data_IF_184717602018
#
_entry.id   IF_184717602018
#
_cell.length_a   1.000
_cell.length_b   1.000
_cell.length_c   1.000
_cell.angle_alpha   90.00
_cell.angle_beta   90.00
_cell.angle_gamma   90.00
#
_symmetry.space_group_name_H-M   'P 1'
#
loop_
_entity.id
_entity.type
_entity.pdbx_description
1 polymer ?
#
# COMPACT_ATOMS: atom_id res chain seq x y z
N UNK A 1 19.74 -21.17 -11.87
CA UNK A 1 19.13 -20.10 -12.21
C UNK A 1 20.26 -19.06 -11.55
N UNK A 2 20.89 -17.79 -12.46
CA UNK A 2 21.89 -17.12 -11.95
C UNK A 2 21.30 -15.68 -11.48
N UNK A 3 20.87 -15.13 -10.21
CA UNK A 3 20.96 -14.10 -10.02
C UNK A 3 21.65 -13.08 -10.19
N UNK A 4 21.87 -13.06 -11.93
CA UNK A 4 22.48 -11.69 -12.41
C UNK A 4 22.38 -10.66 -13.02
N UNK A 5 20.86 -10.56 -12.65
CA UNK A 5 19.73 -9.20 -13.00
C UNK A 5 19.77 -7.72 -12.15
N UNK A 6 20.63 -7.95 -11.10
CA UNK A 6 20.14 -6.82 -10.08
C UNK A 6 21.38 -5.75 -10.00
N UNK A 7 22.46 -6.00 -10.46
CA UNK A 7 23.37 -5.08 -10.46
C UNK A 7 23.36 -4.17 -11.12
N UNK A 8 23.04 -2.79 -10.79
CA UNK A 8 23.33 -1.07 -11.43
C UNK A 8 23.90 -0.59 -10.45
N UNK A 9 24.66 0.57 -10.88
CA UNK A 9 25.24 1.64 -10.34
C UNK A 9 24.45 2.74 -10.25
N UNK A 10 23.45 2.79 -10.43
CA UNK A 10 22.46 4.27 -10.09
C UNK A 10 20.77 3.50 -9.77
N UNK A 11 20.92 2.45 -8.56
CA UNK A 11 19.82 2.39 -7.46
C UNK A 11 18.96 3.94 -7.32
N UNK A 12 17.37 3.93 -7.70
CA UNK A 12 16.81 4.99 -6.95
C UNK A 12 15.95 4.43 -5.99
N UNK A 13 16.38 4.88 -4.88
CA UNK A 13 15.04 4.46 -3.72
C UNK A 13 13.73 5.70 -3.21
N UNK A 14 12.92 5.18 -3.35
CA UNK A 14 11.73 6.34 -3.45
C UNK A 14 10.54 5.42 -2.66
N UNK A 15 10.78 6.60 -1.34
CA UNK A 15 9.25 6.41 -0.30
C UNK A 15 8.28 7.00 -0.28
N UNK A 16 6.90 6.67 -0.33
CA UNK A 16 6.04 6.87 0.15
C UNK A 16 5.40 6.56 1.45
N UNK A 17 4.60 7.66 1.75
CA UNK A 17 4.16 7.88 3.14
C UNK A 17 2.92 8.59 3.30
N UNK A 18 1.84 7.70 3.88
CA UNK A 18 0.31 8.93 3.85
C UNK A 18 0.02 8.58 5.02
N UNK A 19 -0.72 9.47 5.39
CA UNK A 19 -1.26 9.88 7.05
C UNK A 19 -2.28 10.53 7.11
N UNK A 20 -3.25 10.39 7.68
CA UNK A 20 -4.34 11.04 8.20
C UNK A 20 -5.33 10.65 9.30
N UNK A 21 -6.13 11.91 9.90
CA UNK A 21 -6.43 12.19 10.75
C UNK A 21 -7.95 12.44 10.70
N UNK A 22 -8.99 11.73 11.25
CA UNK A 22 -10.20 12.32 11.09
C UNK A 22 -11.20 12.75 10.27
N UNK A 23 -10.99 11.53 8.86
CA UNK A 23 -11.40 11.64 7.82
C UNK A 23 -12.65 10.66 8.12
N UNK A 24 -13.63 11.29 7.62
CA UNK A 24 -15.03 11.29 7.60
C UNK A 24 -15.26 9.67 6.60
N UNK A 25 -16.12 8.99 6.56
CA UNK A 25 -16.48 7.58 6.26
C UNK A 25 -17.15 8.24 4.48
N UNK A 26 -16.16 7.56 3.96
CA UNK A 26 -15.65 7.61 2.54
C UNK A 26 -15.71 6.20 1.55
N UNK A 27 -15.87 6.39 0.42
CA UNK A 27 -15.71 5.21 -0.45
C UNK A 27 -14.13 4.93 -0.51
N UNK A 28 -13.91 4.22 -1.61
CA UNK A 28 -12.32 3.50 -1.92
C UNK A 28 -11.89 4.67 -2.62
N UNK A 29 -10.67 5.49 -1.63
CA UNK A 29 -9.77 6.49 -2.26
C UNK A 29 -8.17 6.37 -2.21
N UNK A 30 -8.18 6.47 -3.66
CA UNK A 30 -6.72 5.88 -3.85
C UNK A 30 -5.97 7.39 -3.15
N UNK A 31 -4.76 6.78 -2.48
CA UNK A 31 -3.21 7.98 -1.73
C UNK A 31 -1.99 7.91 -2.47
N UNK A 32 -1.50 7.07 -3.06
CA UNK A 32 -0.63 6.69 -3.32
C UNK A 32 -0.21 5.68 -4.72
N UNK A 33 -0.45 6.34 -5.42
CA UNK A 33 -0.11 5.25 -7.15
C UNK A 33 1.35 5.49 -7.78
N UNK A 34 1.98 4.58 -7.77
CA UNK A 34 3.36 4.32 -8.36
C UNK A 34 3.50 2.97 -9.96
N UNK A 35 3.75 3.39 -10.89
CA UNK A 35 4.25 2.87 -12.18
C UNK A 35 5.54 2.76 -12.11
N UNK A 36 6.26 1.67 -12.39
CA UNK A 36 6.95 1.21 -12.49
C UNK A 36 7.60 1.86 -14.14
N UNK A 37 8.54 2.71 -14.26
CA UNK A 37 8.80 2.97 -15.73
C UNK A 37 9.66 2.20 -16.54
N UNK A 38 9.49 2.39 -17.93
CA UNK A 38 9.85 1.64 -19.14
C UNK A 38 11.12 1.49 -18.98
N UNK A 39 12.07 0.23 -18.80
CA UNK A 39 13.10 -0.20 -19.04
C UNK A 39 13.64 -0.02 -17.47
N UNK A 40 12.93 0.05 -16.65
CA UNK A 40 13.33 -0.33 -15.44
C UNK A 40 12.42 -1.94 -14.89
N UNK A 41 13.35 -2.09 -13.80
CA UNK A 41 12.66 -2.97 -12.93
C UNK A 41 13.11 -2.62 -11.62
N UNK A 42 11.94 -3.60 -10.47
CA UNK A 42 11.75 -2.67 -9.19
C UNK A 42 11.60 -3.55 -8.21
N UNK A 43 12.33 -3.46 -6.72
CA UNK A 43 11.45 -4.00 -5.53
C UNK A 43 10.87 -3.04 -4.81
N UNK A 44 9.26 -3.44 -4.73
CA UNK A 44 8.66 -2.76 -3.56
C UNK A 44 9.02 -3.47 -1.99
N UNK A 45 8.90 -2.93 -1.37
CA UNK A 45 9.08 -3.11 0.29
C UNK A 45 7.36 -2.70 0.81
N UNK A 46 6.66 -3.01 1.00
CA UNK A 46 5.48 -2.57 1.54
C UNK A 46 5.66 -2.41 2.98
N UNK A 47 5.55 -1.59 3.58
CA UNK A 47 6.06 -1.13 5.07
C UNK A 47 4.88 -1.75 6.25
N UNK A 48 3.64 -0.90 6.36
CA UNK A 48 2.69 -0.48 6.90
C UNK A 48 1.75 -0.44 6.41
N UNK A 49 0.52 -0.99 6.61
CA UNK A 49 -1.11 -0.53 6.73
C UNK A 49 -1.89 -0.63 8.07
N UNK A 50 -2.62 1.05 8.17
CA UNK A 50 -3.49 1.19 10.06
C UNK A 50 -4.31 1.82 9.49
N UNK A 51 -5.24 1.97 10.54
CA UNK A 51 -6.41 1.87 10.88
C UNK A 51 -6.47 2.25 12.09
N UNK A 52 -7.36 3.86 12.91
CA UNK A 52 -8.18 3.54 13.82
C UNK A 52 -9.20 4.37 13.60
N UNK A 53 -10.11 4.06 14.44
CA UNK A 53 -11.39 4.71 14.68
C UNK A 53 -10.98 5.75 15.80
N UNK A 54 -11.40 7.14 15.47
CA UNK A 54 -10.91 8.27 16.07
C UNK A 54 -12.40 8.87 16.89
N UNK A 55 -13.63 8.57 16.08
CA UNK A 55 -14.81 9.05 16.35
C UNK A 55 -15.56 7.56 16.36
N UNK A 56 -16.69 7.09 17.54
CA UNK A 56 -17.00 6.32 17.56
C UNK A 56 -18.06 6.38 16.31
N UNK A 57 -18.42 5.09 15.44
CA UNK A 57 -19.20 5.33 14.72
C UNK A 57 -20.72 4.30 14.72
N UNK A 58 -21.88 4.84 14.62
CA UNK A 58 -22.94 4.45 14.86
C UNK A 58 -23.34 3.48 14.28
N UNK A 59 -22.79 2.69 12.89
CA UNK A 59 -22.69 1.50 12.24
C UNK A 59 -21.53 1.14 11.53
N UNK A 60 -20.43 0.25 11.89
CA UNK A 60 -19.69 0.27 11.12
C UNK A 60 -19.60 -0.82 10.11
N UNK A 61 -19.32 -0.80 9.17
CA UNK A 61 -19.74 -1.66 7.96
C UNK A 61 -18.17 -2.61 7.38
N UNK A 62 -17.68 -1.78 7.44
CA UNK A 62 -16.15 -2.02 6.87
C UNK A 62 -15.37 -0.63 7.06
N UNK A 63 -13.92 -0.96 7.61
CA UNK A 63 -12.97 0.38 7.09
C UNK A 63 -11.50 -0.66 7.02
N UNK A 64 -10.91 0.13 5.89
CA UNK A 64 -9.75 -0.28 5.61
C UNK A 64 -8.28 0.14 4.91
N UNK A 65 -7.32 -0.31 4.79
CA UNK A 65 -6.25 0.72 4.70
C UNK A 65 -5.33 -0.75 3.81
N UNK A 66 -5.11 -0.78 2.36
CA UNK A 66 -4.22 -2.00 1.83
C UNK A 66 -3.80 -1.27 0.76
N UNK A 67 -3.34 -2.51 0.25
CA UNK A 67 -2.11 -2.16 -0.91
C UNK A 67 -2.69 -2.83 -2.17
N UNK A 68 -3.09 -2.11 -3.20
CA UNK A 68 -3.61 -2.63 -4.49
C UNK A 68 -2.17 -3.25 -5.48
N UNK A 69 -1.97 -4.14 -5.74
CA UNK A 69 -0.83 -3.84 -7.20
C UNK A 69 -1.44 -5.15 -8.40
N UNK A 70 -1.43 -3.97 -9.26
CA UNK A 70 -1.43 -4.59 -10.77
C UNK A 70 -0.01 -4.97 -11.12
N UNK A 71 0.36 -6.02 -10.77
CA UNK A 71 1.35 -6.94 -10.88
C UNK A 71 0.98 -8.10 -12.31
N UNK A 72 2.20 -7.57 -13.58
CA UNK A 72 1.50 -8.26 -14.75
C UNK A 72 2.32 -9.74 -14.56
N UNK A 73 3.75 -9.35 -13.23
CA UNK A 73 4.67 -10.39 -13.24
C UNK A 73 4.30 -11.42 -12.47
N UNK A 74 3.54 -11.05 -11.29
CA UNK A 74 3.62 -11.80 -9.85
C UNK A 74 1.95 -12.63 -10.09
N UNK A 75 0.89 -12.17 -10.39
CA UNK A 75 -0.07 -12.28 -10.28
C UNK A 75 -1.05 -12.13 -8.96
N UNK A 76 -0.29 -11.26 -8.24
CA UNK A 76 -0.59 -10.80 -6.87
C UNK A 76 -1.30 -9.39 -6.85
N UNK A 77 -2.97 -9.61 -6.52
CA UNK A 77 -3.53 -8.32 -6.91
C UNK A 77 -3.66 -7.81 -5.45
N UNK A 78 -3.15 -8.30 -4.48
CA UNK A 78 -3.48 -7.45 -2.59
C UNK A 78 -2.26 -7.77 -2.00
N UNK A 79 -1.00 -7.46 -2.10
CA UNK A 79 0.01 -7.51 -0.84
C UNK A 79 0.08 -7.67 0.85
N UNK A 80 -1.10 -6.22 1.13
CA UNK A 80 -1.29 -5.84 2.47
C UNK A 80 -2.77 -5.32 2.50
N UNK A 81 -3.32 -6.07 3.97
CA UNK A 81 -4.32 -5.23 3.86
C UNK A 81 -4.44 -5.51 5.54
N UNK A 82 -4.85 -3.81 6.29
CA UNK A 82 -5.29 -3.92 7.54
C UNK A 82 -7.05 -3.36 7.50
N UNK A 83 -7.71 -4.44 8.38
CA UNK A 83 -9.24 -4.64 8.57
C UNK A 83 -9.79 -4.51 9.46
N UNK A 84 -10.69 -3.37 9.74
CA UNK A 84 -11.23 -3.50 11.55
C UNK A 84 -12.86 -3.46 11.31
N UNK A 85 -13.08 -4.14 12.21
CA UNK A 85 -14.87 -3.97 12.14
C UNK A 85 -15.11 -3.83 13.52
N UNK A 86 -14.32 -3.17 14.24
CA UNK A 86 -14.87 -2.35 15.45
C UNK A 86 -15.54 -1.05 15.67
N UNK A 87 -16.24 -0.49 15.97
CA UNK A 87 -17.05 0.49 15.99
C UNK A 87 -17.06 1.97 16.97
N UNK A 88 -15.41 1.39 17.97
CA UNK A 88 -15.76 1.69 19.42
C UNK A 88 -14.46 2.85 19.14
N UNK A 89 -14.59 4.30 19.83
CA UNK A 89 -13.08 5.42 19.88
C UNK A 89 -11.73 4.23 20.11
N UNK A 90 -11.06 4.61 19.51
CA UNK A 90 -9.22 3.42 19.91
C UNK A 90 -9.61 2.07 19.41
N UNK A 91 -10.48 1.65 18.53
CA UNK A 91 -10.18 -0.21 17.47
C UNK A 91 -9.50 1.08 16.42
N UNK A 92 -8.18 -0.57 16.38
CA UNK A 92 -7.39 -0.24 15.73
C UNK A 92 -7.12 -1.57 14.82
N UNK A 93 -6.85 -1.67 13.88
CA UNK A 93 -6.18 -2.91 13.36
C UNK A 93 -5.14 -2.31 12.36
N UNK A 94 -3.57 -2.96 12.74
CA UNK A 94 -2.10 -2.50 11.96
C UNK A 94 -1.86 -3.85 11.92
N UNK A 95 -1.37 -3.79 10.44
CA UNK A 95 -0.39 -4.66 9.98
C UNK A 95 1.07 -4.01 9.42
N UNK A 96 2.06 -4.44 9.87
CA UNK A 96 3.54 -4.26 9.15
C UNK A 96 3.94 -5.30 8.69
N UNK A 97 4.44 -5.55 7.42
CA UNK A 97 4.67 -6.94 6.99
C UNK A 97 5.98 -6.31 6.30
N UNK A 98 7.47 -6.57 6.33
CA UNK A 98 8.33 -6.28 5.40
C UNK A 98 8.11 -7.34 3.85
N UNK A 99 7.35 -7.40 3.64
CA UNK A 99 7.16 -8.20 2.41
C UNK A 99 7.87 -7.42 1.08
N UNK A 100 9.13 -8.07 0.90
CA UNK A 100 9.05 -7.19 -0.35
C UNK A 100 9.45 -8.16 -1.79
N UNK A 101 8.56 -7.57 -3.14
CA UNK A 101 8.67 -8.66 -3.93
C UNK A 101 9.32 -7.66 -5.45
N UNK A 102 9.34 -8.30 -6.52
CA UNK A 102 9.65 -7.76 -7.75
C UNK A 102 8.75 -7.54 -8.90
N UNK A 103 8.99 -6.01 -9.26
CA UNK A 103 7.95 -5.66 -9.77
C UNK A 103 8.24 -4.90 -10.80
N UNK A 104 7.71 -5.28 -12.47
CA UNK A 104 8.30 -5.12 -13.70
C UNK A 104 8.33 -3.85 -14.29
N UNK A 105 8.27 -3.19 -15.14
CA UNK A 105 8.39 -2.20 -15.79
C UNK A 105 6.76 -2.20 -16.55
N UNK A 106 6.03 -1.19 -15.95
CA UNK A 106 4.21 -1.53 -16.90
C UNK A 106 3.77 -2.15 -15.45
N UNK A 107 4.36 -2.31 -14.51
CA UNK A 107 3.77 -3.18 -12.59
C UNK A 107 3.27 -1.51 -12.25
N UNK A 108 1.13 -1.88 -11.57
CA UNK A 108 1.38 -0.52 -10.71
C UNK A 108 1.37 -1.02 -9.64
N UNK A 109 1.54 0.17 -8.40
CA UNK A 109 1.37 -0.18 -6.99
C UNK A 109 0.47 0.96 -6.62
N UNK A 110 -0.92 0.34 -6.12
CA UNK A 110 -1.90 1.57 -5.42
C UNK A 110 -1.99 1.39 -4.25
N UNK A 111 -1.98 2.53 -3.50
CA UNK A 111 -2.46 2.65 -1.94
C UNK A 111 -3.74 2.87 -1.63
N UNK A 112 -4.36 2.67 -1.14
CA UNK A 112 -6.35 2.66 -0.69
C UNK A 112 -6.32 2.52 0.41
N UNK A 113 -7.53 3.64 0.90
CA UNK A 113 -7.97 3.95 1.81
C UNK A 113 -9.61 3.77 1.74
N UNK A 114 -10.45 3.21 2.66
CA UNK A 114 -12.04 2.77 2.46
C UNK A 114 -12.95 3.47 3.74
N UNK A 115 -13.70 3.79 4.10
CA UNK A 115 -14.52 3.73 5.41
C UNK A 115 -16.24 3.76 5.09
N UNK A 116 -16.82 2.41 5.32
CA UNK A 116 -17.79 2.53 4.77
C UNK A 116 -18.65 2.70 6.03
N UNK A 117 -18.48 3.13 7.02
CA UNK A 117 -19.03 3.12 8.55
C UNK A 117 -19.99 4.13 8.28
N UNK A 118 -20.51 4.61 9.55
CA UNK A 118 -21.84 5.93 9.77
C UNK A 118 -21.68 6.66 10.67
N UNK A 119 -21.49 8.19 10.25
CA UNK A 119 -20.97 8.92 11.41
C UNK A 119 -20.18 8.87 12.28
N UNK A 120 -18.99 8.09 11.78
CA UNK A 120 -17.45 7.79 12.66
C UNK A 120 -16.07 8.42 12.04
N UNK A 121 -14.93 8.36 12.36
CA UNK A 121 -14.34 8.91 11.77
C UNK A 121 -12.80 8.08 11.81
N UNK A 122 -12.20 8.28 10.90
CA UNK A 122 -10.35 6.78 11.15
C UNK A 122 -9.31 8.11 10.64
N UNK A 123 -8.64 7.41 11.17
CA UNK A 123 -7.11 7.51 11.41
C UNK A 123 -6.70 6.63 10.36
N UNK A 124 -5.53 7.00 8.98
CA UNK A 124 -5.68 5.90 8.46
C UNK A 124 -4.14 6.19 8.04
N UNK A 125 -2.99 5.11 7.89
CA UNK A 125 -1.32 4.70 7.55
C UNK A 125 -1.55 4.01 6.40
N UNK A 126 -0.58 4.22 5.06
CA UNK A 126 0.13 3.45 4.47
C UNK A 126 1.30 3.84 4.50
N UNK A 127 2.21 3.09 3.86
CA UNK A 127 3.62 3.22 3.84
C UNK A 127 4.24 2.20 3.23
N UNK A 128 4.99 2.81 1.96
CA UNK A 128 5.83 1.33 1.08
C UNK A 128 6.81 2.30 0.77
N UNK A 129 7.86 1.17 0.33
CA UNK A 129 9.43 1.55 -0.41
C UNK A 129 9.26 1.28 -1.78
N UNK A 130 9.41 1.79 -2.97
CA UNK A 130 10.50 1.52 -4.23
C UNK A 130 11.80 1.80 -4.40
N UNK A 131 12.41 0.14 -4.38
CA UNK A 131 13.52 0.46 -5.18
C UNK A 131 13.56 0.41 -6.60
N UNK A 132 13.98 0.94 -7.73
CA UNK A 132 13.99 0.85 -8.98
C UNK A 132 15.97 0.69 -9.48
N UNK A 133 16.12 -0.23 -10.11
CA UNK A 133 17.03 -0.60 -10.77
C UNK A 133 17.16 -0.62 -12.35
N UNK A 134 18.17 -0.19 -13.34
CA UNK A 134 18.02 -0.47 -14.78
C UNK A 134 18.06 -2.10 -14.96
N UNK A 135 17.11 -2.27 -16.22
CA UNK A 135 16.98 -3.63 -16.47
C UNK A 135 18.20 -3.44 -17.60
N UNK A 136 19.02 -4.92 -17.33
CA UNK A 136 19.96 -5.13 -18.25
C UNK A 136 18.99 -5.99 -19.50
N UNK A 137 19.48 -5.20 -20.75
CA UNK A 137 18.36 -5.97 -22.06
C UNK A 137 19.35 -6.74 -22.33
N UNK A 138 19.09 -7.74 -22.52
CA UNK A 138 19.59 -9.18 -22.89
C UNK A 138 19.03 -9.34 -24.14
#
# INVERSE_FOLDING_TARGET
MGYQDFFDREGKSIAFGWWSQGIAPTGQVERISYTVPAGKAALISIRSASIMCITPATTRAFAASWHRDQLVSSGLREMLAAQGPGNNAGDNAQIAIGVSGPIRAGDEVVALTVDLSTGGTCAFQVGLEVLEFDRKIT
#
